data_IF_813688726217
#
_entry.id   IF_813688726217
#
_cell.length_a   1.000
_cell.length_b   1.000
_cell.length_c   1.000
_cell.angle_alpha   90.00
_cell.angle_beta   90.00
_cell.angle_gamma   90.00
#
_symmetry.space_group_name_H-M   'P 1'
#
loop_
_entity.id
_entity.type
_entity.pdbx_description
1 polymer ?
#
# COMPACT_ATOMS: atom_id res chain seq x y z
N UNK A 1 19.80 23.57 -15.97
CA UNK A 1 21.09 23.95 -16.11
C UNK A 1 21.52 22.34 -17.26
N UNK A 2 21.78 22.22 -17.81
CA UNK A 2 22.29 20.68 -18.42
C UNK A 2 23.35 20.51 -18.01
N UNK A 3 23.76 19.09 -17.07
CA UNK A 3 25.41 18.50 -16.84
C UNK A 3 25.54 17.70 -18.10
N UNK A 4 25.84 18.46 -19.04
CA UNK A 4 26.68 18.05 -20.19
C UNK A 4 28.21 16.92 -19.68
N UNK A 5 28.71 15.81 -19.75
CA UNK A 5 29.61 15.47 -19.65
C UNK A 5 30.74 16.40 -20.01
N UNK A 6 31.91 16.68 -19.29
CA UNK A 6 33.03 17.44 -19.34
C UNK A 6 33.38 17.51 -20.84
N UNK A 7 33.11 18.83 -21.94
CA UNK A 7 33.72 18.60 -23.16
C UNK A 7 34.97 17.94 -23.62
N UNK A 8 35.67 17.98 -22.66
CA UNK A 8 36.89 17.19 -23.05
C UNK A 8 36.69 15.47 -22.27
N UNK A 9 35.78 15.37 -21.52
CA UNK A 9 35.52 13.52 -21.69
C UNK A 9 34.72 13.40 -23.00
N UNK A 10 34.08 13.82 -23.56
CA UNK A 10 33.45 13.46 -24.28
C UNK A 10 33.99 13.63 -25.24
N UNK A 11 34.87 14.04 -25.92
CA UNK A 11 35.57 14.13 -27.01
C UNK A 11 36.79 12.90 -26.98
N UNK A 12 37.47 12.92 -25.92
CA UNK A 12 38.21 11.42 -25.91
C UNK A 12 37.51 9.96 -25.35
N UNK A 13 36.38 10.19 -24.89
CA UNK A 13 35.14 9.08 -25.29
C UNK A 13 34.81 8.75 -26.98
N UNK A 14 34.41 9.81 -27.77
CA UNK A 14 33.95 9.59 -28.88
C UNK A 14 35.33 8.93 -29.82
N UNK A 15 36.94 9.43 -29.56
CA UNK A 15 37.90 9.24 -30.16
C UNK A 15 38.49 7.80 -29.99
N UNK A 16 38.08 7.40 -28.84
CA UNK A 16 38.69 6.25 -28.12
C UNK A 16 37.09 4.69 -28.73
N UNK A 17 35.97 5.10 -28.70
CA UNK A 17 34.92 3.90 -28.66
C UNK A 17 34.32 4.37 -30.42
N UNK A 18 34.35 5.81 -30.95
CA UNK A 18 33.60 5.82 -32.34
C UNK A 18 34.35 5.24 -33.19
N UNK A 19 35.47 4.88 -33.09
CA UNK A 19 36.31 4.22 -34.14
C UNK A 19 36.50 2.98 -33.93
N UNK A 20 36.13 2.23 -32.97
CA UNK A 20 36.65 0.49 -32.80
C UNK A 20 35.14 0.19 -32.92
N UNK A 21 33.74 0.89 -32.64
CA UNK A 21 32.30 0.31 -32.75
C UNK A 21 31.83 1.19 -33.51
N UNK A 22 31.24 0.86 -34.66
CA UNK A 22 30.55 2.22 -35.73
C UNK A 22 29.34 1.71 -35.55
N UNK A 23 28.67 1.03 -34.72
CA UNK A 23 27.35 0.78 -34.15
C UNK A 23 27.31 1.85 -33.03
N UNK A 24 28.04 1.74 -32.13
CA UNK A 24 28.29 2.55 -30.81
C UNK A 24 28.17 3.69 -31.53
N UNK A 25 28.57 4.25 -32.05
CA UNK A 25 28.76 5.55 -32.85
C UNK A 25 27.26 6.36 -33.81
N UNK A 26 27.02 5.61 -33.98
CA UNK A 26 25.44 5.35 -34.80
C UNK A 26 24.42 5.82 -33.96
N UNK A 27 24.02 4.56 -32.75
CA UNK A 27 23.44 4.72 -31.77
C UNK A 27 24.06 5.95 -30.99
N UNK A 28 24.96 6.30 -30.56
CA UNK A 28 25.05 7.93 -30.02
C UNK A 28 24.48 9.27 -30.51
N UNK A 29 24.78 9.04 -32.19
CA UNK A 29 24.36 9.95 -32.94
C UNK A 29 22.93 9.88 -33.09
N UNK A 30 22.34 9.16 -33.23
CA UNK A 30 20.99 8.86 -33.40
C UNK A 30 20.28 9.21 -31.85
N UNK A 31 20.47 8.78 -30.77
CA UNK A 31 20.45 9.07 -29.53
C UNK A 31 20.78 10.84 -29.01
N UNK A 32 21.49 10.99 -29.78
CA UNK A 32 21.71 12.82 -29.82
C UNK A 32 20.81 13.76 -30.69
N UNK A 33 20.54 13.16 -31.59
CA UNK A 33 19.16 13.66 -32.61
C UNK A 33 18.03 13.59 -31.96
N UNK A 34 17.67 12.34 -31.32
CA UNK A 34 16.25 11.74 -30.60
C UNK A 34 16.25 13.44 -29.48
N UNK A 35 17.41 13.18 -28.52
CA UNK A 35 17.25 14.23 -27.63
C UNK A 35 17.27 15.73 -28.04
N UNK A 36 17.79 16.00 -29.25
CA UNK A 36 17.40 17.27 -29.82
C UNK A 36 16.38 17.53 -30.47
N UNK A 37 15.21 16.75 -30.71
CA UNK A 37 13.61 16.52 -31.12
C UNK A 37 13.04 17.29 -29.24
N UNK A 38 12.21 18.37 -29.03
CA UNK A 38 11.54 18.81 -28.09
C UNK A 38 10.63 17.96 -28.26
N UNK A 39 9.92 17.47 -29.03
CA UNK A 39 8.73 16.83 -29.38
C UNK A 39 9.18 15.26 -28.68
N UNK A 40 10.25 14.85 -29.23
CA UNK A 40 10.52 13.10 -28.61
C UNK A 40 10.66 13.27 -27.04
N UNK A 41 11.43 14.46 -26.65
CA UNK A 41 12.15 14.37 -25.00
C UNK A 41 10.54 14.48 -24.57
N UNK A 42 9.53 15.39 -24.99
CA UNK A 42 8.47 15.53 -24.21
C UNK A 42 7.37 14.31 -24.60
N UNK A 43 7.68 13.30 -25.71
CA UNK A 43 6.65 11.75 -25.22
C UNK A 43 7.42 11.16 -24.14
N UNK A 44 9.15 10.88 -24.18
CA UNK A 44 9.87 10.30 -23.10
C UNK A 44 9.26 10.93 -21.30
N UNK A 45 9.30 12.07 -21.22
CA UNK A 45 8.90 12.94 -20.09
C UNK A 45 7.33 12.39 -19.94
N UNK A 46 6.25 12.32 -21.25
CA UNK A 46 4.83 12.10 -20.46
C UNK A 46 4.57 10.36 -20.24
N UNK A 47 5.81 9.52 -21.02
CA UNK A 47 5.55 8.33 -20.53
C UNK A 47 6.14 8.16 -19.28
N UNK A 48 7.38 8.95 -18.67
CA UNK A 48 7.90 8.25 -17.81
C UNK A 48 6.50 8.71 -16.25
N UNK A 49 6.03 10.13 -16.66
CA UNK A 49 4.99 10.21 -15.56
C UNK A 49 3.85 9.48 -15.66
N UNK A 50 3.31 9.21 -17.21
CA UNK A 50 2.29 7.99 -16.98
C UNK A 50 2.85 6.83 -16.11
N UNK A 51 3.71 6.45 -16.06
CA UNK A 51 4.74 5.14 -15.24
C UNK A 51 4.41 5.50 -13.90
N UNK A 52 5.43 6.58 -13.52
CA UNK A 52 5.38 6.86 -12.19
C UNK A 52 4.08 7.08 -11.17
N UNK A 53 2.91 8.12 -12.07
CA UNK A 53 0.97 8.23 -11.72
C UNK A 53 0.71 6.50 -11.48
N UNK A 54 1.17 5.37 -12.49
CA UNK A 54 0.28 4.20 -12.23
C UNK A 54 0.85 3.34 -11.01
N UNK A 55 2.47 3.60 -11.11
CA UNK A 55 2.93 3.08 -9.73
C UNK A 55 2.29 3.68 -8.16
N UNK A 56 2.30 5.11 -8.05
CA UNK A 56 1.82 5.73 -7.45
C UNK A 56 0.39 5.39 -6.92
N UNK A 57 -0.63 4.96 -7.71
CA UNK A 57 -1.56 4.49 -7.50
C UNK A 57 -2.24 3.45 -7.49
N UNK A 58 -1.16 2.41 -7.55
CA UNK A 58 -0.84 1.28 -6.99
C UNK A 58 -0.49 1.03 -5.74
N UNK A 59 0.66 1.94 -5.56
CA UNK A 59 0.66 1.99 -3.54
C UNK A 59 -0.04 2.81 -2.75
N UNK A 60 -0.68 3.69 -3.50
CA UNK A 60 -1.55 4.23 -2.48
C UNK A 60 -2.84 3.30 -2.40
N UNK A 61 -3.41 2.63 -3.63
CA UNK A 61 -4.36 1.44 -3.18
C UNK A 61 -4.03 0.20 -2.37
N UNK A 62 -2.60 -0.18 -2.47
CA UNK A 62 -2.41 -0.79 -1.07
C UNK A 62 -2.31 -0.64 -0.21
N UNK A 63 -1.60 0.85 0.32
CA UNK A 63 -1.49 1.36 1.78
C UNK A 63 -2.93 2.41 2.37
N UNK A 64 -4.01 2.07 1.37
CA UNK A 64 -5.48 2.18 1.54
C UNK A 64 -6.25 0.90 2.13
N UNK A 65 -5.95 -0.09 1.43
CA UNK A 65 -6.11 -1.55 1.71
C UNK A 65 -5.28 -2.23 2.83
N UNK A 66 -4.13 -1.60 3.19
CA UNK A 66 -3.79 -2.00 4.44
C UNK A 66 -4.52 -1.34 5.69
N UNK A 67 -4.07 -0.22 5.21
CA UNK A 67 -5.00 0.61 6.65
C UNK A 67 -6.44 0.61 7.08
N UNK A 68 -7.13 -0.01 5.73
CA UNK A 68 -8.96 -0.40 6.25
C UNK A 68 -8.63 -1.49 6.83
N UNK A 69 -7.88 -2.92 6.34
CA UNK A 69 -8.22 -4.20 7.08
C UNK A 69 -7.30 -4.13 8.53
N UNK A 70 -6.14 -3.33 8.76
CA UNK A 70 -5.68 -2.95 10.31
C UNK A 70 -6.89 -2.39 11.27
N UNK A 71 -7.69 -1.53 10.91
CA UNK A 71 -8.94 -0.66 10.85
C UNK A 71 -9.93 -1.73 11.85
N UNK A 72 -10.37 -2.05 10.71
CA UNK A 72 -11.38 -3.14 10.73
C UNK A 72 -11.05 -4.40 11.71
N UNK A 73 -10.02 -4.78 11.50
CA UNK A 73 -9.41 -6.05 12.57
C UNK A 73 -9.45 -5.30 13.77
N UNK A 74 -8.79 -4.44 13.86
CA UNK A 74 -9.08 -3.76 15.62
C UNK A 74 -10.15 -3.64 15.98
N UNK A 75 -11.08 -2.79 15.25
CA UNK A 75 -12.36 -2.40 15.87
C UNK A 75 -13.11 -3.81 15.85
N UNK A 76 -13.69 -4.66 14.77
CA UNK A 76 -13.14 -6.50 15.47
C UNK A 76 -13.25 -7.17 16.84
N UNK A 77 -11.90 -6.99 16.47
CA UNK A 77 -11.36 -7.79 17.52
C UNK A 77 -11.60 -6.81 19.02
N UNK A 78 -11.64 -5.83 19.26
CA UNK A 78 -12.18 -4.94 20.42
C UNK A 78 -13.73 -4.98 20.40
N UNK A 79 -14.54 -5.36 19.81
CA UNK A 79 -16.04 -5.75 19.72
C UNK A 79 -16.24 -7.22 20.26
N UNK A 80 -15.30 -7.92 19.72
CA UNK A 80 -15.17 -9.52 20.02
C UNK A 80 -14.53 -9.42 21.43
N UNK A 81 -13.62 -9.27 21.63
CA UNK A 81 -13.00 -9.01 23.34
C UNK A 81 -14.17 -8.06 24.24
N UNK A 82 -15.28 -7.21 24.09
CA UNK A 82 -15.66 -6.88 24.62
C UNK A 82 -17.08 -7.92 24.84
N UNK A 83 -17.40 -8.65 23.77
CA UNK A 83 -18.22 -9.62 23.64
C UNK A 83 -18.16 -10.60 24.91
N UNK A 84 -16.27 -11.28 24.50
CA UNK A 84 -16.17 -12.02 25.44
C UNK A 84 -16.02 -11.92 26.65
N UNK A 85 -16.10 -10.75 27.09
CA UNK A 85 -15.80 -10.60 28.51
C UNK A 85 -17.06 -10.48 29.35
N UNK A 86 -17.90 -10.03 28.27
CA UNK A 86 -19.60 -9.87 28.85
C UNK A 86 -20.22 -11.02 29.13
N UNK A 87 -19.62 -11.99 28.04
CA UNK A 87 -20.20 -13.42 27.66
C UNK A 87 -19.58 -14.17 29.26
N UNK A 88 -18.46 -13.78 29.79
CA UNK A 88 -17.43 -14.50 30.47
C UNK A 88 -18.26 -14.05 32.13
N UNK A 89 -18.52 -12.83 31.82
CA UNK A 89 -19.56 -12.34 33.58
C UNK A 89 -21.12 -12.92 34.09
N UNK A 90 -21.43 -12.64 32.32
CA UNK A 90 -22.61 -13.51 32.72
C UNK A 90 -22.59 -15.47 32.77
N UNK A 91 -21.94 -15.61 32.57
CA UNK A 91 -21.61 -17.59 33.14
C UNK A 91 -21.34 -17.12 34.33
N UNK A 92 -20.49 -16.32 35.02
CA UNK A 92 -20.18 -16.59 36.20
C UNK A 92 -21.74 -16.11 37.24
N UNK A 93 -22.33 -15.44 36.31
CA UNK A 93 -23.79 -15.15 37.08
C UNK A 93 -24.70 -15.93 37.52
N UNK A 94 -24.70 -16.75 36.31
CA UNK A 94 -25.70 -17.50 35.79
C UNK A 94 -25.25 -18.67 37.04
N UNK A 95 -24.21 -19.54 36.85
CA UNK A 95 -23.05 -20.31 38.00
C UNK A 95 -24.02 -19.81 39.34
N UNK A 96 -24.07 -18.39 40.08
CA UNK A 96 -24.23 -18.20 40.92
C UNK A 96 -26.03 -17.82 41.00
N UNK A 97 -26.71 -18.41 40.18
CA UNK A 97 -27.60 -18.10 40.28
C UNK A 97 -28.46 -17.03 39.75
N UNK A 98 -28.03 -16.10 39.66
CA UNK A 98 -28.74 -14.66 39.31
C UNK A 98 -29.63 -15.22 37.79
N UNK A 99 -30.88 -14.19 38.26
CA UNK A 99 -32.18 -14.26 37.17
C UNK A 99 -31.48 -13.64 35.60
N UNK A 100 -31.92 -13.82 34.83
CA UNK A 100 -31.90 -13.52 33.45
C UNK A 100 -31.77 -12.17 33.20
N UNK A 101 -33.09 -11.65 33.92
CA UNK A 101 -33.09 -9.75 34.04
C UNK A 101 -32.26 -8.97 34.36
N UNK A 102 -31.59 -9.73 35.32
CA UNK A 102 -30.06 -9.20 36.55
C UNK A 102 -28.95 -9.56 35.60
N UNK A 103 -29.14 -10.53 34.71
CA UNK A 103 -27.82 -10.41 33.99
C UNK A 103 -27.88 -9.69 32.69
N UNK A 104 -29.19 -9.64 32.07
CA UNK A 104 -29.07 -8.44 31.05
C UNK A 104 -28.59 -7.37 31.00
N UNK A 105 -29.41 -6.31 32.28
CA UNK A 105 -28.93 -5.25 32.87
C UNK A 105 -27.79 -5.21 33.21
N UNK A 106 -26.65 -5.66 33.38
CA UNK A 106 -25.29 -6.18 34.32
C UNK A 106 -24.33 -6.43 33.16
N UNK A 107 -24.64 -7.30 32.56
CA UNK A 107 -23.65 -7.73 30.85
C UNK A 107 -23.93 -6.74 29.67
N UNK A 108 -24.92 -6.75 29.85
CA UNK A 108 -25.42 -5.67 28.34
C UNK A 108 -25.48 -6.61 26.99
N UNK A 109 -25.66 -7.82 27.72
CA UNK A 109 -26.27 -9.30 26.57
C UNK A 109 -27.70 -9.34 26.34
N UNK A 110 -28.13 -9.60 25.59
CA UNK A 110 -29.51 -9.63 25.53
C UNK A 110 -30.31 -10.80 25.86
N UNK A 111 -31.39 -11.54 26.25
CA UNK A 111 -31.69 -12.61 26.72
C UNK A 111 -31.80 -13.72 25.98
N UNK A 112 -31.46 -13.84 24.53
CA UNK A 112 -31.67 -14.45 23.80
C UNK A 112 -29.79 -15.19 23.80
N UNK A 113 -28.91 -13.93 23.72
CA UNK A 113 -27.49 -14.50 23.93
C UNK A 113 -27.02 -15.29 25.24
N UNK A 114 -27.96 -14.79 26.85
CA UNK A 114 -27.79 -15.21 27.56
C UNK A 114 -28.24 -16.45 27.76
N UNK A 115 -29.51 -16.90 27.57
CA UNK A 115 -29.93 -18.45 27.13
C UNK A 115 -29.14 -19.36 25.77
N UNK A 116 -28.40 -18.88 25.17
CA UNK A 116 -27.84 -19.36 24.14
C UNK A 116 -26.26 -19.87 25.03
N UNK A 117 -26.01 -18.94 26.40
CA UNK A 117 -24.73 -19.99 27.49
C UNK A 117 -25.35 -20.35 27.73
N UNK A 118 -26.54 -20.79 28.23
CA UNK A 118 -26.90 -21.84 29.14
C UNK A 118 -26.47 -23.10 28.17
N UNK A 119 -27.29 -23.10 27.05
CA UNK A 119 -27.17 -24.16 26.65
C UNK A 119 -25.93 -25.42 25.94
N UNK A 120 -24.50 -24.64 27.04
CA UNK A 120 -23.25 -25.15 26.80
C UNK A 120 -23.08 -25.25 28.27
#
# INVERSE_FOLDING_TARGET
MHDLLDPKNDFVFKRIFGSEEPQLGKAMTALEYLSQSAEVRRLYEMRQKALHDEVSMLERAREEGERRGREQGREQGREQGLYEKSAEIARKMLAKGNEIDEIVELSGLTAEEIERLKAH
#
